data_IF_486798406923
#
_entry.id   IF_486798406923
#
_cell.length_a   1.000
_cell.length_b   1.000
_cell.length_c   1.000
_cell.angle_alpha   90.00
_cell.angle_beta   90.00
_cell.angle_gamma   90.00
#
_symmetry.space_group_name_H-M   'P 1'
#
loop_
_entity.id
_entity.type
_entity.pdbx_description
1 polymer ?
#
# COMPACT_ATOMS: atom_id res chain seq x y z
N UNK A 1 2.61 -17.68 14.14
CA UNK A 1 2.47 -16.54 14.04
C UNK A 1 1.11 -15.80 13.58
N UNK A 2 1.52 -14.39 13.80
CA UNK A 2 0.68 -13.44 12.83
C UNK A 2 0.86 -13.03 11.78
N UNK A 3 0.85 -12.27 10.79
CA UNK A 3 0.80 -11.37 9.68
C UNK A 3 0.39 -10.09 10.04
N UNK A 4 1.01 -9.11 9.40
CA UNK A 4 0.45 -7.86 9.56
C UNK A 4 0.21 -7.36 8.14
N UNK A 5 -0.94 -7.25 7.34
CA UNK A 5 -1.09 -5.80 6.83
C UNK A 5 -1.56 -4.63 6.39
N UNK A 6 -0.66 -3.96 6.31
CA UNK A 6 -1.49 -2.31 6.10
C UNK A 6 -1.38 -1.45 5.18
N UNK A 7 -2.69 -0.88 4.85
CA UNK A 7 -2.86 -0.62 3.60
C UNK A 7 -3.49 1.07 3.96
N UNK A 8 -2.32 2.43 4.15
CA UNK A 8 -2.69 3.44 3.76
C UNK A 8 -3.04 4.55 2.70
N UNK A 9 -4.49 4.75 3.18
CA UNK A 9 -4.81 5.59 1.79
C UNK A 9 -5.06 6.83 2.41
N UNK A 10 -5.40 8.03 1.35
CA UNK A 10 -6.23 9.36 1.46
C UNK A 10 -4.71 10.22 2.47
N UNK A 11 -4.44 10.71 2.36
CA UNK A 11 -3.09 11.46 2.88
C UNK A 11 -4.33 12.64 3.82
N UNK A 12 -3.68 12.93 4.95
CA UNK A 12 -4.62 14.27 5.15
C UNK A 12 -4.22 15.21 4.88
N UNK A 13 -3.21 15.45 3.77
CA UNK A 13 -3.18 16.89 3.04
C UNK A 13 -3.16 16.47 1.51
N UNK A 14 -3.54 16.76 0.62
CA UNK A 14 -3.42 16.52 -0.75
C UNK A 14 -2.39 17.14 -0.76
N UNK A 15 -1.16 16.61 -1.53
CA UNK A 15 0.17 17.09 -1.79
C UNK A 15 -0.21 17.91 -3.22
N UNK A 16 -1.11 17.31 -4.53
CA UNK A 16 -0.77 18.18 -5.56
C UNK A 16 -2.26 17.64 -6.04
N UNK A 17 -2.96 18.22 -6.13
CA UNK A 17 -3.10 19.82 -5.53
C UNK A 17 -3.35 20.10 -3.96
N UNK A 18 -2.62 20.51 -3.43
CA UNK A 18 -2.76 21.40 -1.73
C UNK A 18 -4.52 21.17 -1.45
N UNK A 19 -4.86 20.40 0.07
CA UNK A 19 -5.88 20.51 -0.07
C UNK A 19 -6.37 19.71 1.20
N UNK A 20 -7.71 20.32 2.33
CA UNK A 20 -7.61 20.44 3.39
C UNK A 20 -8.11 18.47 3.66
N UNK A 21 -7.59 17.88 4.90
CA UNK A 21 -8.40 16.62 5.18
C UNK A 21 -9.70 16.70 5.58
N UNK A 22 -10.01 15.58 4.41
CA UNK A 22 -11.20 14.99 4.28
C UNK A 22 -11.98 14.51 5.79
N UNK A 23 -13.21 14.75 5.57
CA UNK A 23 -13.81 14.79 7.27
C UNK A 23 -14.43 13.71 7.26
N UNK A 24 -14.42 12.94 6.39
CA UNK A 24 -14.69 11.06 6.67
C UNK A 24 -13.40 10.69 6.09
N UNK A 25 -12.46 9.57 6.93
CA UNK A 25 -11.97 8.78 6.53
C UNK A 25 -11.50 8.20 5.41
N UNK A 26 -12.76 7.73 4.86
CA UNK A 26 -13.15 6.48 4.15
C UNK A 26 -14.33 6.67 3.19
N UNK A 27 -13.93 6.43 1.82
CA UNK A 27 -15.09 6.67 0.79
C UNK A 27 -16.61 5.57 0.97
N UNK A 28 -17.70 5.71 1.58
CA UNK A 28 -18.18 5.02 1.89
C UNK A 28 -18.96 4.12 0.53
N UNK A 29 -18.69 3.13 0.49
CA UNK A 29 -18.93 1.93 -0.01
C UNK A 29 -18.01 0.92 -1.39
N UNK A 30 -17.15 2.25 -0.78
CA UNK A 30 -15.82 1.94 -1.59
C UNK A 30 -15.27 0.52 -0.84
N UNK A 31 -14.47 -0.16 -2.23
CA UNK A 31 -13.75 -1.59 -1.99
C UNK A 31 -12.48 -0.96 -1.54
N UNK A 32 -11.42 -0.99 0.02
CA UNK A 32 -10.35 -1.53 0.36
C UNK A 32 -9.86 -2.88 0.05
N UNK A 33 -9.00 -3.43 -0.32
CA UNK A 33 -8.35 -4.72 -0.82
C UNK A 33 -7.05 -5.11 -0.70
N UNK A 34 -6.85 -5.82 -0.10
CA UNK A 34 -5.74 -6.66 0.14
C UNK A 34 -6.04 -7.73 -0.40
N UNK A 35 -5.08 -8.22 -1.58
CA UNK A 35 -4.82 -9.13 -2.74
C UNK A 35 -3.53 -9.99 -2.28
N UNK A 36 -3.83 -11.14 -2.07
CA UNK A 36 -3.00 -12.31 -2.29
C UNK A 36 -3.02 -13.76 -3.12
N UNK A 37 -1.93 -13.76 -3.55
CA UNK A 37 -1.53 -14.69 -5.09
C UNK A 37 -0.93 -16.17 -3.78
N UNK A 38 -1.16 -16.71 -3.69
CA UNK A 38 -0.63 -18.04 -3.38
C UNK A 38 -0.03 -19.13 -3.92
N UNK A 39 -0.03 -19.03 -5.96
CA UNK A 39 1.09 -19.79 -6.48
C UNK A 39 1.61 -19.01 -7.84
N UNK A 40 1.98 -17.86 -7.55
CA UNK A 40 2.85 -17.27 -7.84
C UNK A 40 2.47 -16.74 -9.84
N UNK A 41 1.69 -16.65 -9.85
CA UNK A 41 0.98 -16.58 -10.86
C UNK A 41 0.54 -14.73 -11.06
N UNK A 42 0.65 -13.75 -10.20
CA UNK A 42 0.34 -12.60 -10.03
C UNK A 42 -0.89 -12.70 -9.92
N UNK A 43 -2.42 -13.78 -10.00
CA UNK A 43 -3.67 -13.40 -9.88
C UNK A 43 -3.66 -13.84 -8.60
N UNK A 44 -4.81 -13.10 -7.60
CA UNK A 44 -5.05 -13.73 -6.42
C UNK A 44 -6.08 -14.43 -6.29
N UNK A 45 -5.88 -15.58 -5.32
CA UNK A 45 -6.34 -16.78 -4.60
C UNK A 45 -7.02 -16.51 -3.36
N UNK A 46 -7.15 -14.94 -2.23
CA UNK A 46 -7.59 -14.88 -1.43
C UNK A 46 -7.54 -13.07 -1.18
N UNK A 47 -8.45 -12.66 -0.78
CA UNK A 47 -8.49 -11.62 -0.95
C UNK A 47 -9.53 -11.16 0.43
N UNK A 48 -8.82 -9.96 1.06
CA UNK A 48 -9.57 -9.15 2.17
C UNK A 48 -10.31 -7.95 1.71
N UNK A 49 -10.98 -7.85 1.84
CA UNK A 49 -11.76 -6.34 1.96
C UNK A 49 -12.69 -5.73 2.72
N UNK A 50 -11.87 -4.46 2.90
CA UNK A 50 -12.84 -3.68 3.65
C UNK A 50 -14.04 -2.54 3.23
N UNK A 51 -14.95 -2.61 3.71
CA UNK A 51 -16.15 -1.57 2.80
C UNK A 51 -16.75 -0.95 3.95
N UNK A 52 -16.67 0.20 3.90
CA UNK A 52 -17.24 1.16 5.14
C UNK A 52 -18.40 1.99 4.95
N UNK A 53 -19.29 2.28 5.99
CA UNK A 53 -20.10 2.85 6.21
C UNK A 53 -20.38 4.01 6.61
N UNK A 54 -21.66 4.80 6.40
CA UNK A 54 -21.68 6.35 7.40
C UNK A 54 -22.51 6.17 7.68
N UNK A 55 -22.97 6.82 9.17
CA UNK A 55 -24.55 7.38 9.53
C UNK A 55 -24.35 8.78 9.24
N UNK A 56 -25.71 8.96 9.83
CA UNK A 56 -26.10 10.43 9.68
C UNK A 56 -25.54 11.67 10.53
N UNK A 57 -24.34 11.14 11.42
CA UNK A 57 -23.47 12.04 12.43
C UNK A 57 -22.29 11.92 12.20
N UNK A 58 -22.24 10.94 10.50
CA UNK A 58 -20.99 11.21 9.83
C UNK A 58 -20.19 10.09 10.35
N UNK A 59 -20.22 8.97 11.58
CA UNK A 59 -19.76 8.07 12.39
C UNK A 59 -19.56 7.26 10.70
N UNK A 60 -18.25 6.42 10.95
CA UNK A 60 -17.74 5.04 9.96
C UNK A 60 -17.94 4.01 10.67
N UNK A 61 -18.03 2.77 9.97
CA UNK A 61 -17.83 1.91 10.22
C UNK A 61 -17.81 0.74 9.35
N UNK A 62 -16.56 0.00 9.64
CA UNK A 62 -16.19 -1.17 8.44
C UNK A 62 -16.59 -2.47 8.63
N UNK A 63 -16.96 -2.93 7.74
CA UNK A 63 -17.17 -4.38 7.35
C UNK A 63 -15.86 -5.23 6.74
N UNK A 64 -15.32 -6.04 7.29
CA UNK A 64 -13.88 -6.89 6.56
C UNK A 64 -14.66 -8.58 6.09
N UNK A 65 -14.89 -8.66 5.55
CA UNK A 65 -14.73 -9.88 4.38
C UNK A 65 -13.43 -10.77 4.12
N UNK A 66 -13.55 -11.67 3.58
CA UNK A 66 -12.81 -12.42 3.36
C UNK A 66 -13.31 -13.16 1.80
N UNK A 67 -12.49 -13.36 0.87
CA UNK A 67 -12.93 -13.89 -0.39
C UNK A 67 -12.12 -14.83 -0.99
N UNK A 68 -12.07 -16.29 -1.86
CA UNK A 68 -11.06 -17.50 -2.07
C UNK A 68 -11.62 -17.60 -3.13
N UNK A 69 -10.64 -18.88 -3.68
CA UNK A 69 -10.58 -19.08 -4.87
C UNK A 69 -10.70 -17.89 -5.98
N UNK A 70 -11.26 -18.55 -7.53
CA UNK A 70 -11.46 -17.64 -8.73
C UNK A 70 -12.11 -16.47 -8.01
N UNK A 71 -13.05 -16.05 -7.39
CA UNK A 71 -14.13 -15.05 -7.08
C UNK A 71 -12.96 -13.66 -6.28
N UNK A 72 -11.75 -14.51 -5.67
CA UNK A 72 -10.61 -13.39 -5.25
C UNK A 72 -9.91 -12.77 -6.54
N UNK A 73 -9.57 -13.41 -7.64
CA UNK A 73 -9.05 -12.69 -8.43
C UNK A 73 -10.08 -11.12 -8.84
N UNK A 74 -11.16 -11.72 -9.13
CA UNK A 74 -12.35 -10.70 -9.62
C UNK A 74 -12.61 -9.50 -8.58
N UNK A 75 -13.73 -8.55 -8.68
CA UNK A 75 -14.60 -7.44 -7.50
C UNK A 75 -15.07 -8.53 -7.29
N UNK A 76 -15.49 -8.64 -6.05
CA UNK A 76 -16.62 -9.27 -5.27
C UNK A 76 -16.88 -8.25 -3.72
N UNK A 77 -18.12 -8.25 -3.65
CA UNK A 77 -18.53 -7.54 -2.26
C UNK A 77 -19.14 -8.36 -1.04
N UNK A 78 -19.40 -9.46 -1.44
CA UNK A 78 -20.24 -10.55 -1.18
C UNK A 78 -19.43 -11.60 -0.48
N UNK A 79 -18.30 -11.71 0.03
CA UNK A 79 -17.62 -12.15 0.80
C UNK A 79 -18.15 -12.80 1.99
N UNK A 80 -17.49 -13.55 2.49
CA UNK A 80 -17.42 -13.90 4.02
C UNK A 80 -17.43 -13.21 4.91
N UNK A 81 -18.10 -12.64 5.89
CA UNK A 81 -17.62 -11.67 6.84
C UNK A 81 -17.23 -12.33 8.45
N UNK A 82 -15.79 -11.56 8.46
CA UNK A 82 -15.33 -11.64 9.34
C UNK A 82 -15.69 -10.61 10.76
N UNK A 83 -15.48 -9.73 10.17
CA UNK A 83 -15.67 -8.12 11.22
C UNK A 83 -17.12 -7.58 10.44
N UNK A 84 -18.25 -7.33 11.36
CA UNK A 84 -19.35 -6.44 10.93
C UNK A 84 -19.29 -5.14 11.73
N UNK A 85 -19.27 -3.50 11.38
CA UNK A 85 -19.30 -2.66 12.10
C UNK A 85 -18.46 -2.31 13.36
N UNK A 86 -17.08 -2.74 12.70
CA UNK A 86 -16.17 -2.28 13.73
C UNK A 86 -15.67 -0.67 13.61
N UNK A 87 -15.64 0.47 14.22
CA UNK A 87 -15.45 1.39 14.87
C UNK A 87 -14.33 2.21 13.70
N UNK A 88 -14.61 3.09 13.06
CA UNK A 88 -13.90 4.21 12.61
C UNK A 88 -12.74 5.07 13.32
N UNK A 89 -11.37 5.21 14.10
CA UNK A 89 -11.00 5.60 14.68
C UNK A 89 -10.71 7.17 14.11
N UNK A 90 -11.39 8.29 14.38
CA UNK A 90 -11.02 9.56 14.30
C UNK A 90 -10.17 10.01 14.95
N UNK A 91 -9.82 10.20 15.91
CA UNK A 91 -9.03 10.70 16.87
C UNK A 91 -7.97 9.73 17.46
N UNK A 92 -7.31 10.52 18.72
CA UNK A 92 -5.85 9.85 18.90
C UNK A 92 -5.69 8.28 19.83
N UNK A 93 -7.32 8.13 19.79
CA UNK A 93 -6.93 6.83 20.42
C UNK A 93 -7.50 5.63 19.61
N UNK A 94 -6.70 4.57 19.75
CA UNK A 94 -7.03 3.46 18.93
C UNK A 94 -7.99 2.13 19.30
N UNK A 95 -9.09 2.05 18.51
CA UNK A 95 -10.11 1.17 18.47
C UNK A 95 -10.28 0.45 17.80
N UNK A 96 -9.77 -1.34 18.32
CA UNK A 96 -9.47 -2.14 17.29
C UNK A 96 -10.67 -2.73 17.55
N UNK A 97 -11.19 -3.73 16.69
CA UNK A 97 -12.29 -4.62 16.61
C UNK A 97 -11.67 -6.33 16.68
N UNK A 98 -11.58 -7.32 17.57
CA UNK A 98 -11.24 -8.73 17.49
C UNK A 98 -12.49 -9.38 16.95
N UNK A 99 -11.62 -10.32 16.16
CA UNK A 99 -12.78 -11.13 15.87
C UNK A 99 -12.12 -12.63 15.56
N UNK A 100 -12.29 -13.82 16.68
CA UNK A 100 -11.64 -15.05 16.79
C UNK A 100 -10.02 -14.51 16.27
N UNK A 101 -9.47 -15.37 15.65
CA UNK A 101 -7.51 -14.75 15.47
C UNK A 101 -7.27 -13.77 14.74
N UNK A 102 -8.53 -12.39 14.01
CA UNK A 102 -8.18 -11.65 12.94
C UNK A 102 -8.33 -10.39 14.44
N UNK A 103 -7.60 -9.34 13.97
CA UNK A 103 -7.75 -8.12 14.66
C UNK A 103 -7.79 -7.20 13.46
N UNK A 104 -8.92 -6.29 13.56
CA UNK A 104 -8.92 -4.92 12.80
C UNK A 104 -8.70 -3.52 12.83
N UNK A 105 -7.97 -2.77 12.65
CA UNK A 105 -8.35 -1.43 13.08
C UNK A 105 -8.35 -0.47 11.32
N UNK A 106 -9.20 0.31 11.79
CA UNK A 106 -9.09 1.59 11.03
C UNK A 106 -9.60 2.99 11.15
N UNK A 107 -8.76 3.70 10.82
CA UNK A 107 -8.79 5.32 11.14
C UNK A 107 -7.82 6.08 10.88
N UNK A 108 -7.31 7.46 11.46
CA UNK A 108 -6.56 8.15 10.83
C UNK A 108 -5.19 7.67 11.87
N UNK A 109 -4.32 8.29 11.39
CA UNK A 109 -2.74 7.17 12.26
C UNK A 109 -1.91 8.56 11.61
N UNK A 110 -0.71 8.47 12.40
CA UNK A 110 0.74 9.35 11.69
C UNK A 110 1.04 8.55 10.31
N UNK A 111 1.25 9.50 9.33
CA UNK A 111 2.36 8.84 8.19
C UNK A 111 3.02 7.81 8.77
N UNK A 112 3.58 6.98 8.39
CA UNK A 112 4.44 6.26 8.78
C UNK A 112 5.61 6.17 7.46
N UNK A 113 5.38 6.85 6.59
CA UNK A 113 6.25 7.04 5.45
C UNK A 113 7.27 8.17 5.63
N UNK A 114 8.41 7.92 5.07
CA UNK A 114 9.35 8.91 5.59
C UNK A 114 9.99 9.35 4.30
N UNK A 115 10.40 10.85 3.83
CA UNK A 115 11.03 11.32 2.76
C UNK A 115 11.03 12.41 2.58
N UNK A 116 12.17 12.89 1.94
CA UNK A 116 12.86 13.94 1.73
C UNK A 116 12.58 14.42 0.19
N UNK A 117 10.86 14.58 -0.02
CA UNK A 117 10.33 15.40 -1.15
C UNK A 117 11.03 16.49 -1.80
N UNK A 118 11.25 17.20 -0.62
CA UNK A 118 11.92 18.86 -0.79
C UNK A 118 12.80 18.62 -1.97
N UNK A 119 14.07 17.71 -1.62
CA UNK A 119 14.96 17.91 -2.16
C UNK A 119 15.30 16.68 -3.13
N UNK A 120 13.50 15.77 -3.23
CA UNK A 120 13.67 15.26 -4.53
C UNK A 120 13.27 16.51 -5.92
N UNK A 121 12.34 17.23 -5.52
CA UNK A 121 12.02 18.52 -6.41
C UNK A 121 13.11 19.02 -6.60
N UNK A 122 14.09 19.22 -5.62
CA UNK A 122 15.54 19.91 -5.81
C UNK A 122 16.43 19.01 -6.93
N UNK A 123 16.31 18.08 -7.54
CA UNK A 123 16.70 17.29 -8.27
C UNK A 123 18.01 16.30 -7.29
N UNK A 124 17.30 15.57 -6.41
CA UNK A 124 17.87 14.98 -5.41
C UNK A 124 18.88 15.38 -4.54
N UNK A 125 18.77 16.94 -4.41
CA UNK A 125 19.71 17.44 -3.27
C UNK A 125 19.33 17.52 -1.92
N UNK A 126 19.11 15.68 -1.23
CA UNK A 126 18.21 16.13 0.09
C UNK A 126 18.72 16.50 1.38
N UNK A 127 18.20 16.90 1.89
CA UNK A 127 18.84 18.02 3.42
C UNK A 127 17.72 16.96 4.25
N UNK A 128 17.46 16.04 4.42
CA UNK A 128 16.93 15.27 5.78
C UNK A 128 15.39 16.25 5.93
N UNK A 129 15.07 16.82 4.74
CA UNK A 129 13.86 17.38 5.31
C UNK A 129 12.48 16.84 5.11
N UNK A 130 12.23 15.87 6.21
CA UNK A 130 11.09 14.68 6.47
C UNK A 130 9.17 15.52 5.87
N UNK A 131 9.23 15.50 4.89
CA UNK A 131 7.89 15.93 4.33
C UNK A 131 6.56 15.66 4.95
N UNK A 132 6.82 14.16 5.76
CA UNK A 132 5.40 13.10 6.30
C UNK A 132 5.37 13.37 7.69
N UNK A 133 6.52 14.40 8.32
CA UNK A 133 6.91 13.78 10.19
C UNK A 133 5.50 14.85 10.66
N UNK A 134 4.93 15.03 10.38
CA UNK A 134 4.02 15.71 10.80
C UNK A 134 2.23 15.57 10.23
N UNK A 135 2.25 14.47 9.55
CA UNK A 135 1.26 14.27 8.19
C UNK A 135 0.23 13.18 8.92
N UNK A 136 -0.53 13.05 8.42
CA UNK A 136 -2.07 11.86 8.80
C UNK A 136 -2.38 11.21 7.67
N UNK A 137 -2.62 10.16 7.90
CA UNK A 137 -3.26 9.11 6.52
C UNK A 137 -4.47 8.24 7.49
N UNK A 138 -4.96 7.59 6.46
CA UNK A 138 -6.23 7.20 6.74
C UNK A 138 -5.35 5.38 6.36
N UNK A 139 -5.50 4.97 7.88
CA UNK A 139 -4.76 3.44 7.72
C UNK A 139 -6.03 2.52 8.31
N UNK A 140 -5.97 1.34 7.36
CA UNK A 140 -6.48 0.33 7.23
C UNK A 140 -5.30 -1.31 7.82
N UNK A 141 -5.50 -1.80 8.91
CA UNK A 141 -4.33 -2.58 9.80
C UNK A 141 -5.50 -4.06 10.01
N UNK A 142 -4.63 -4.71 9.20
CA UNK A 142 -5.32 -6.19 9.52
C UNK A 142 -4.30 -7.38 10.17
N UNK A 143 -4.67 -7.71 11.13
CA UNK A 143 -3.74 -8.72 11.71
C UNK A 143 -4.12 -10.11 11.29
N UNK A 144 -3.72 -11.40 10.84
CA UNK A 144 -4.43 -12.39 10.70
C UNK A 144 -2.83 -13.69 10.84
N UNK A 145 -3.66 -14.87 11.21
CA UNK A 145 -2.85 -15.74 11.58
C UNK A 145 -2.12 -15.99 10.05
N UNK A 146 -0.58 -16.50 10.09
CA UNK A 146 0.02 -16.62 8.96
C UNK A 146 -0.95 -17.77 8.05
N UNK A 147 -1.10 -18.84 8.43
CA UNK A 147 -2.26 -19.99 8.09
C UNK A 147 -3.46 -18.84 6.78
N UNK A 148 -3.65 -18.08 7.33
CA UNK A 148 -4.66 -17.36 6.65
C UNK A 148 -4.23 -16.53 5.12
N UNK A 149 -3.13 -16.28 5.11
CA UNK A 149 -2.56 -16.25 3.99
C UNK A 149 -2.15 -17.66 3.23
N UNK A 150 -1.98 -18.69 3.71
CA UNK A 150 -1.64 -19.90 2.99
C UNK A 150 -0.09 -20.58 3.87
N UNK A 151 0.36 -21.39 2.84
CA UNK A 151 1.87 -22.39 3.23
C UNK A 151 2.92 -21.83 2.76
N UNK A 152 2.58 -21.17 2.04
CA UNK A 152 4.03 -20.91 0.93
C UNK A 152 4.29 -19.13 0.90
N UNK A 153 5.59 -18.95 0.33
CA UNK A 153 5.69 -17.28 -0.51
C UNK A 153 4.54 -16.82 -0.91
N UNK A 154 3.96 -16.20 -0.75
CA UNK A 154 2.55 -15.02 -0.73
C UNK A 154 3.42 -14.24 -1.98
N UNK A 155 2.39 -13.57 -2.46
CA UNK A 155 2.63 -11.86 -3.48
C UNK A 155 1.31 -11.80 -2.91
N UNK A 156 1.90 -9.85 -2.61
CA UNK A 156 0.84 -8.83 -2.16
C UNK A 156 0.95 -7.76 -2.67
N UNK A 157 -0.87 -6.95 -3.19
CA UNK A 157 -0.69 -6.09 -3.47
C UNK A 157 -2.21 -5.63 -2.76
N UNK A 158 -2.33 -3.89 -3.35
CA UNK A 158 -3.52 -3.73 -2.78
C UNK A 158 -3.95 -3.37 -3.84
N UNK A 159 -5.48 -2.42 -3.45
CA UNK A 159 -6.14 -1.80 -4.53
C UNK A 159 -8.04 -1.04 -4.00
N UNK A 160 -7.90 -0.32 -4.57
CA UNK A 160 -9.30 0.93 -3.83
C UNK A 160 -10.20 0.76 -5.22
N UNK A 161 -11.51 0.46 -4.51
CA UNK A 161 -12.62 0.48 -5.83
C UNK A 161 -13.40 1.34 -5.41
N UNK A 162 -14.34 2.50 -6.13
CA UNK A 162 -15.20 3.03 -6.31
C UNK A 162 -16.34 2.51 -7.09
N UNK A 163 -17.51 2.36 -6.23
CA UNK A 163 -19.22 1.85 -7.09
C UNK A 163 -19.33 3.12 -7.85
N UNK A 164 -19.69 2.92 -9.05
CA UNK A 164 -20.24 3.76 -10.14
C UNK A 164 -21.89 3.12 -10.02
N UNK A 165 -22.32 3.94 -11.21
CA UNK A 165 -23.66 3.65 -11.77
C UNK A 165 -23.12 2.30 -12.42
N UNK A 166 -22.13 2.01 -13.57
CA UNK A 166 -21.91 1.43 -14.42
C UNK A 166 -20.84 0.11 -14.40
N UNK A 167 -20.94 -0.02 -12.51
CA UNK A 167 -19.91 -0.90 -12.23
C UNK A 167 -18.89 -0.23 -11.20
N UNK A 168 -17.96 -1.07 -10.74
CA UNK A 168 -16.64 -0.72 -9.87
C UNK A 168 -15.28 0.01 -10.86
N UNK A 169 -14.78 0.88 -10.36
CA UNK A 169 -13.79 1.07 -10.83
C UNK A 169 -12.79 1.27 -10.14
N UNK A 170 -11.69 0.68 -10.87
CA UNK A 170 -10.32 0.47 -9.96
C UNK A 170 -9.51 2.06 -9.47
N UNK A 171 -9.47 2.78 -8.36
CA UNK A 171 -8.98 3.69 -8.39
C UNK A 171 -7.19 3.79 -8.08
N UNK A 172 -6.90 2.76 -7.64
CA UNK A 172 -5.04 2.54 -7.06
C UNK A 172 -5.45 1.40 -7.18
N UNK A 173 -4.06 0.95 -7.26
CA UNK A 173 -3.06 -0.32 -6.76
C UNK A 173 -1.81 -0.05 -6.77
N UNK A 174 -1.12 -0.74 -5.99
CA UNK A 174 -0.04 -1.12 -5.98
C UNK A 174 0.35 -2.34 -4.57
N UNK A 175 1.67 -2.60 -5.17
CA UNK A 175 2.59 -3.71 -4.47
C UNK A 175 4.15 -3.75 -3.73
N UNK A 176 4.42 -3.29 -4.47
CA UNK A 176 6.08 -2.87 -4.20
C UNK A 176 5.61 -1.37 -3.87
N UNK A 177 7.13 -0.38 -3.16
CA UNK A 177 7.14 1.06 -2.84
C UNK A 177 7.44 1.65 -4.33
N UNK A 178 6.68 2.80 -4.27
CA UNK A 178 7.06 3.79 -5.27
C UNK A 178 7.41 2.90 -6.82
N UNK A 179 6.44 1.85 -7.47
CA UNK A 179 6.40 1.61 -9.07
C UNK A 179 5.89 2.54 -9.93
N UNK A 180 4.65 3.51 -9.24
CA UNK A 180 4.00 4.08 -10.01
C UNK A 180 5.21 5.29 -10.44
N UNK A 181 5.79 6.00 -9.85
CA UNK A 181 7.08 7.03 -10.60
C UNK A 181 7.13 6.56 -11.83
N UNK A 182 7.70 5.31 -12.61
CA UNK A 182 8.28 4.80 -13.43
C UNK A 182 7.33 5.16 -14.62
N UNK A 183 5.75 5.49 -13.98
CA UNK A 183 4.56 5.20 -14.99
C UNK A 183 4.21 7.12 -15.36
N UNK A 184 4.26 7.44 -16.66
CA UNK A 184 3.65 8.79 -16.90
C UNK A 184 2.83 8.62 -17.69
N UNK A 185 1.98 9.48 -17.81
CA UNK A 185 0.42 9.74 -18.67
C UNK A 185 -0.46 8.35 -18.71
N UNK A 186 -0.80 8.39 -19.93
CA UNK A 186 -1.66 6.63 -20.13
C UNK A 186 -1.33 6.00 -19.65
N UNK A 187 0.48 5.51 -19.61
CA UNK A 187 1.00 4.62 -19.07
C UNK A 187 0.44 4.32 -17.37
N UNK A 188 0.12 5.19 -16.85
CA UNK A 188 -0.03 5.51 -15.36
C UNK A 188 -1.58 5.07 -14.99
N UNK A 189 -2.62 5.42 -16.19
CA UNK A 189 -3.86 4.95 -16.42
C UNK A 189 -4.13 3.55 -16.85
N UNK A 190 -3.50 3.28 -17.61
CA UNK A 190 -3.11 1.76 -18.10
C UNK A 190 -2.86 0.76 -17.02
N UNK A 191 -2.02 1.18 -15.91
CA UNK A 191 -1.60 0.38 -14.57
C UNK A 191 -2.53 0.27 -13.87
N UNK A 192 -3.21 1.91 -13.65
CA UNK A 192 -4.52 1.62 -12.40
C UNK A 192 -5.53 0.71 -12.76
N UNK A 193 -5.69 0.92 -14.17
CA UNK A 193 -7.28 -0.10 -14.68
C UNK A 193 -6.92 -1.42 -14.71
N UNK A 194 -5.24 -1.83 -14.34
CA UNK A 194 -4.95 -3.36 -14.96
C UNK A 194 -4.75 -4.16 -13.83
N UNK A 195 -4.08 -5.38 -14.13
CA UNK A 195 -3.85 -6.13 -13.00
C UNK A 195 -2.34 -6.37 -12.75
N UNK A 196 -1.87 -7.06 -11.97
CA UNK A 196 -0.36 -7.28 -11.87
C UNK A 196 0.24 -8.26 -13.09
N UNK A 197 -0.50 -9.68 -13.23
CA UNK A 197 -0.36 -10.34 -14.11
C UNK A 197 -0.26 -10.33 -15.60
N UNK A 198 -0.38 -8.72 -15.89
CA UNK A 198 -0.40 -7.95 -17.01
C UNK A 198 0.68 -6.73 -17.01
N UNK A 199 1.42 -7.20 -16.65
CA UNK A 199 2.52 -5.25 -16.22
C UNK A 199 3.64 -5.95 -16.68
N UNK A 200 3.91 -6.82 -17.84
CA UNK A 200 4.99 -7.00 -18.48
C UNK A 200 5.12 -6.26 -19.66
N UNK A 201 3.92 -5.63 -19.98
CA UNK A 201 3.59 -4.58 -20.64
C UNK A 201 4.32 -3.15 -20.10
N UNK A 202 4.70 -3.14 -18.80
CA UNK A 202 5.06 -1.98 -18.50
C UNK A 202 6.76 -2.25 -18.60
N UNK A 203 7.32 -3.23 -18.85
CA UNK A 203 8.85 -3.18 -18.97
C UNK A 203 9.65 -2.19 -19.66
N UNK A 204 9.25 -2.00 -20.96
CA UNK A 204 10.00 -0.92 -21.95
C UNK A 204 9.54 0.31 -21.11
N UNK A 205 8.83 0.69 -20.54
CA UNK A 205 8.58 2.12 -20.25
C UNK A 205 8.94 2.75 -18.70
N UNK A 206 9.15 1.28 -18.06
CA UNK A 206 10.17 1.12 -16.32
C UNK A 206 11.86 1.23 -16.95
N UNK A 207 12.29 0.34 -17.46
CA UNK A 207 13.52 0.24 -18.33
C UNK A 207 14.08 1.50 -19.53
N UNK A 208 13.13 2.50 -19.97
CA UNK A 208 13.24 3.74 -20.44
C UNK A 208 13.54 4.83 -19.47
N UNK A 209 13.09 4.85 -18.02
CA UNK A 209 12.78 5.76 -17.18
C UNK A 209 14.30 5.38 -16.29
N UNK A 210 14.48 3.94 -16.32
CA UNK A 210 15.80 3.43 -15.47
C UNK A 210 17.57 3.83 -16.53
N UNK A 211 17.25 4.17 -17.58
CA UNK A 211 18.32 4.60 -18.32
C UNK A 211 18.20 6.22 -18.45
N UNK A 212 17.58 6.87 -18.67
CA UNK A 212 16.97 8.08 -18.00
C UNK A 212 17.83 9.10 -16.90
N UNK A 213 17.42 7.83 -15.89
CA UNK A 213 17.53 8.45 -14.34
C UNK A 213 18.77 7.74 -13.64
N UNK A 214 18.97 6.35 -14.41
CA UNK A 214 20.10 5.61 -13.69
C UNK A 214 21.27 5.82 -14.45
N UNK A 215 20.98 5.71 -16.16
CA UNK A 215 22.14 5.89 -16.94
C UNK A 215 22.50 4.27 -16.89
N UNK A 216 21.66 3.08 -16.92
CA UNK A 216 21.52 1.86 -17.05
C UNK A 216 22.10 1.85 -18.69
N UNK A 217 22.32 0.72 -18.91
CA UNK A 217 22.81 -0.32 -20.53
C UNK A 217 21.09 -0.43 -20.78
N UNK A 218 20.62 -0.49 -22.02
CA UNK A 218 19.22 -1.17 -22.03
C UNK A 218 18.91 -2.43 -22.07
N UNK A 219 20.27 -3.02 -21.76
CA UNK A 219 20.26 -4.46 -21.47
C UNK A 219 19.89 -4.46 -19.42
N UNK A 220 20.53 -3.98 -18.97
CA UNK A 220 20.77 -4.00 -17.51
C UNK A 220 19.24 -3.44 -16.87
N UNK A 221 19.00 -2.23 -17.71
CA UNK A 221 17.51 -1.53 -17.28
C UNK A 221 16.57 -2.33 -17.53
N UNK A 222 16.57 -3.00 -18.54
CA UNK A 222 15.32 -4.01 -18.95
C UNK A 222 15.58 -5.12 -17.44
N UNK A 223 16.67 -5.76 -17.18
CA UNK A 223 16.82 -6.66 -16.45
C UNK A 223 16.12 -6.04 -14.96
N UNK A 224 16.78 -4.69 -14.44
CA UNK A 224 16.10 -4.06 -13.24
C UNK A 224 14.52 -4.05 -13.52
N UNK A 225 14.21 -3.59 -14.54
CA UNK A 225 12.53 -3.96 -14.52
C UNK A 225 11.72 -4.97 -14.48
N UNK A 226 12.36 -6.31 -14.80
CA UNK A 226 11.84 -7.50 -14.52
C UNK A 226 11.87 -7.95 -13.15
N UNK A 227 12.89 -7.06 -12.49
CA UNK A 227 12.73 -7.38 -11.26
C UNK A 227 11.44 -6.87 -10.32
N UNK A 228 11.27 -5.33 -10.72
CA UNK A 228 10.49 -4.93 -10.32
C UNK A 228 8.95 -4.93 -10.68
N UNK A 229 8.68 -6.31 -11.90
CA UNK A 229 7.30 -6.08 -12.28
C UNK A 229 7.17 -7.66 -12.53
N UNK A 230 6.36 -8.20 -12.00
CA UNK A 230 4.97 -7.67 -11.76
C UNK A 230 4.71 -6.72 -10.06
N UNK A 231 4.12 -5.99 -10.07
CA UNK A 231 3.44 -5.19 -9.09
C UNK A 231 3.26 -5.91 -8.07
N UNK A 232 4.27 -6.80 -7.77
CA UNK A 232 3.57 -7.84 -6.54
C UNK A 232 4.65 -7.51 -4.87
N UNK A 233 4.65 -7.39 -3.94
CA UNK A 233 5.31 -7.64 -2.75
C UNK A 233 5.12 -9.17 -1.97
N UNK A 234 7.07 -10.31 -2.67
CA UNK A 234 7.11 -11.54 -2.49
C UNK A 234 6.75 -11.01 -0.60
N UNK A 235 6.14 -12.16 0.08
CA UNK A 235 6.16 -12.39 1.47
C UNK A 235 6.14 -13.93 2.26
N UNK A 236 7.05 -14.13 2.65
CA UNK A 236 6.94 -15.58 3.55
C UNK A 236 6.39 -15.06 4.83
N UNK A 237 5.48 -15.92 5.22
CA UNK A 237 5.28 -15.62 6.23
C UNK A 237 5.65 -16.79 7.39
N UNK A 238 6.68 -17.44 6.94
CA UNK A 238 7.80 -17.97 8.32
C UNK A 238 8.85 -17.08 8.51
N UNK A 239 9.29 -16.07 7.94
CA UNK A 239 10.30 -15.01 8.11
C UNK A 239 10.05 -13.75 8.76
N UNK A 240 10.74 -12.92 9.21
CA UNK A 240 10.46 -11.62 9.70
C UNK A 240 10.47 -11.31 8.43
N UNK A 241 9.68 -10.20 8.33
CA UNK A 241 9.26 -9.13 7.75
C UNK A 241 10.80 -8.25 7.33
N UNK A 242 11.29 -7.80 6.02
CA UNK A 242 12.68 -6.42 5.51
C UNK A 242 12.06 -7.05 4.33
N UNK A 243 12.12 -5.21 3.77
CA UNK A 243 12.30 -5.07 2.75
C UNK A 243 14.20 -4.74 1.90
N UNK A 244 14.58 -5.39 0.93
CA UNK A 244 13.41 -5.96 0.24
C UNK A 244 13.36 -7.57 -0.20
N UNK A 245 14.13 -8.12 1.24
CA UNK A 245 14.41 -9.50 0.74
C UNK A 245 12.36 -10.61 1.18
N UNK A 246 11.92 -9.56 2.01
CA UNK A 246 10.49 -10.24 1.97
C UNK A 246 9.67 -9.17 2.57
N UNK A 247 8.51 -9.26 1.83
CA UNK A 247 7.82 -8.07 2.83
C UNK A 247 8.50 -6.44 2.94
N UNK A 248 7.66 -6.34 3.52
CA UNK A 248 8.27 -4.46 4.17
C UNK A 248 7.73 -4.30 5.47
N UNK A 249 8.70 -3.74 6.07
CA UNK A 249 8.59 -3.03 7.81
C UNK A 249 7.97 -1.73 7.54
N UNK A 250 7.28 -1.33 9.10
CA UNK A 250 7.29 0.42 8.56
C UNK A 250 8.52 0.92 8.70
N UNK A 251 9.66 0.76 9.48
CA UNK A 251 10.72 1.37 9.85
C UNK A 251 12.28 0.95 8.34
N UNK A 252 11.46 0.44 7.52
CA UNK A 252 12.83 -0.17 6.23
C UNK A 252 12.68 0.97 5.24
N UNK A 253 13.39 1.38 5.42
CA UNK A 253 14.21 2.70 4.75
C UNK A 253 14.17 2.20 2.88
N UNK A 254 12.56 2.11 2.36
CA UNK A 254 12.38 2.10 0.89
C UNK A 254 12.89 2.94 0.24
N UNK A 255 12.74 4.35 0.80
CA UNK A 255 13.45 5.47 0.06
C UNK A 255 14.48 5.03 -0.78
N UNK A 256 15.58 4.85 -0.03
CA UNK A 256 16.72 4.98 0.01
C UNK A 256 17.31 3.78 -0.63
N UNK A 257 16.77 2.73 -0.57
CA UNK A 257 16.49 1.65 -1.70
C UNK A 257 16.07 1.82 -2.83
N UNK A 258 15.16 2.42 -2.92
CA UNK A 258 14.81 2.76 -4.24
C UNK A 258 15.51 3.91 -5.09
N UNK A 259 16.00 4.88 -4.26
CA UNK A 259 16.78 6.24 -4.87
C UNK A 259 18.15 5.70 -5.67
N UNK A 260 18.62 4.40 -4.80
CA UNK A 260 20.14 3.31 -5.07
C UNK A 260 19.69 2.51 -6.22
N UNK A 261 18.54 1.62 -6.66
CA UNK A 261 18.05 1.23 -7.33
C UNK A 261 17.87 2.22 -9.10
N UNK A 262 16.48 3.51 -8.48
CA UNK A 262 16.52 4.33 -10.05
C UNK A 262 17.92 5.17 -10.13
N UNK A 263 18.73 4.98 -9.29
CA UNK A 263 20.20 6.23 -10.05
C UNK A 263 21.26 5.03 -10.13
N UNK A 264 21.19 3.64 -10.19
CA UNK A 264 22.05 3.20 -10.48
C UNK A 264 23.27 3.10 -9.52
N UNK A 265 23.28 3.39 -7.89
CA UNK A 265 24.13 3.59 -6.69
C UNK A 265 24.43 5.21 -6.65
N UNK A 266 24.51 6.14 -7.62
CA UNK A 266 24.53 7.57 -7.42
C UNK A 266 24.04 8.13 -6.59
N UNK A 267 22.96 7.78 -5.91
CA UNK A 267 22.19 8.48 -4.41
C UNK A 267 21.95 7.56 -3.95
N UNK A 268 22.10 7.21 -2.57
CA UNK A 268 22.34 6.06 -2.00
C UNK A 268 21.32 6.63 -0.65
N UNK A 269 20.57 7.66 -0.90
CA UNK A 269 19.75 7.58 0.44
C UNK A 269 19.49 9.84 0.51
N UNK A 270 18.27 9.72 1.26
CA UNK A 270 17.48 11.21 1.38
C UNK A 270 18.21 12.03 2.93
N UNK A 271 18.60 10.99 3.70
CA UNK A 271 19.17 11.14 5.19
C UNK A 271 17.60 11.65 5.76
N UNK A 272 16.67 10.76 5.61
CA UNK A 272 15.85 10.64 6.52
C UNK A 272 15.87 9.34 7.15
N UNK A 273 15.06 9.04 8.23
CA UNK A 273 14.86 8.00 8.81
C UNK A 273 13.53 7.75 9.32
N UNK A 274 13.28 6.30 9.71
CA UNK A 274 12.10 5.80 10.15
C UNK A 274 11.40 6.66 11.58
N UNK A 275 10.20 7.37 11.18
CA UNK A 275 9.44 7.83 12.65
C UNK A 275 9.53 7.06 14.15
N UNK A 276 9.47 8.14 15.20
CA UNK A 276 9.43 7.49 16.28
C UNK A 276 8.41 7.67 16.97
N UNK A 277 7.40 7.45 16.29
CA UNK A 277 6.24 7.69 17.00
C UNK A 277 5.46 6.53 17.05
N UNK A 278 6.08 5.79 16.55
CA UNK A 278 5.07 3.79 16.25
C UNK A 278 4.86 3.10 17.14
N UNK A 279 3.67 2.17 17.49
CA UNK A 279 3.80 1.80 18.52
C UNK A 279 4.12 0.30 18.23
N UNK A 280 5.15 -0.43 19.54
CA UNK A 280 5.39 -1.38 20.25
C UNK A 280 3.88 -2.49 20.44
N UNK A 281 2.55 -2.16 19.79
CA UNK A 281 1.44 -2.96 19.88
C UNK A 281 0.47 -2.17 19.00
N UNK A 282 -0.28 -3.37 18.40
CA UNK A 282 -1.59 -3.37 17.56
C UNK A 282 -2.17 -1.90 17.66
N UNK A 283 -2.36 -0.74 16.60
CA UNK A 283 -2.38 -0.87 15.32
C UNK A 283 -0.40 -0.54 14.63
N UNK A 284 0.48 -0.54 15.71
CA UNK A 284 1.37 -0.08 15.52
C UNK A 284 2.05 1.53 15.02
N UNK A 285 1.14 2.14 14.59
CA UNK A 285 1.12 3.46 13.69
C UNK A 285 1.06 4.40 14.62
N UNK A 286 1.61 5.40 14.71
CA UNK A 286 1.25 6.76 15.65
C UNK A 286 0.29 7.28 15.44
N UNK A 287 -0.16 8.17 16.86
CA UNK A 287 -1.42 8.25 16.99
C UNK A 287 -1.65 9.53 16.19
N UNK A 288 -2.68 10.40 15.63
CA UNK A 288 -2.93 11.21 14.42
C UNK A 288 -2.01 12.39 15.09
N UNK A 289 -1.45 13.17 14.44
CA UNK A 289 -1.08 14.58 14.55
C UNK A 289 -2.21 15.31 14.83
N UNK A 290 -2.21 16.64 15.24
CA UNK A 290 -3.28 17.20 15.53
C UNK A 290 -3.35 18.37 14.46
#
# INVERSE_FOLDING_TARGET
GKSILVLNVHPSVGVNPPGPTTKEPFAPGALYEFKIDTDDDAVADIAYNVQFSSSEDGKQTATLRRIQGERAAGVCDDGEVIVEAAPVSVGREAVATTAGDCRLFCGWRSDPFFFDANGFFNKMQFTGDDFFSDKNVCSIVLEVPNSALGTNVVGLWARTLEKTREGWIQADRGGRPMQAVFLPGESREAYLDGEPAHDDRFIGVFAHELERSGGYTPENAVGVARELLPDVLPYDPRRPARFPDNGRTLTDDVVDAFFSMLTNGRVTGDKVGAHGDLLNEFPYLGPPHD
#
